data_IF_421255738010
#
_entry.id   IF_421255738010
#
_cell.length_a   1.000
_cell.length_b   1.000
_cell.length_c   1.000
_cell.angle_alpha   90.00
_cell.angle_beta   90.00
_cell.angle_gamma   90.00
#
_symmetry.space_group_name_H-M   'P 1'
#
loop_
_entity.id
_entity.type
_entity.pdbx_description
1 polymer ?
#
# COMPACT_ATOMS: atom_id res chain seq x y z
N UNK A 1 15.13 3.96 2.10
CA UNK A 1 15.11 4.86 3.36
C UNK A 1 15.47 6.23 3.38
N UNK A 2 14.85 7.04 4.30
CA UNK A 2 14.61 8.59 4.45
C UNK A 2 15.07 9.01 5.77
N UNK A 3 15.84 9.72 5.67
CA UNK A 3 15.77 10.74 7.42
C UNK A 3 16.60 10.21 8.04
N UNK A 4 17.79 9.33 7.92
CA UNK A 4 18.27 8.83 8.60
C UNK A 4 20.05 9.80 8.92
N UNK A 5 20.77 9.51 10.15
CA UNK A 5 21.86 10.30 9.70
C UNK A 5 23.28 9.49 9.61
N UNK A 6 23.41 8.24 9.61
CA UNK A 6 23.96 6.90 9.44
C UNK A 6 23.32 5.54 8.77
N UNK A 7 23.85 5.21 7.73
CA UNK A 7 23.42 3.74 7.18
C UNK A 7 24.26 2.74 7.32
N UNK A 8 23.94 1.69 7.82
CA UNK A 8 25.31 0.29 7.34
C UNK A 8 24.93 -0.48 6.41
N UNK A 9 25.71 -0.99 5.83
CA UNK A 9 25.08 -1.48 4.37
C UNK A 9 26.26 -2.88 3.94
N UNK A 10 26.17 -3.43 3.42
CA UNK A 10 27.25 -4.57 3.10
C UNK A 10 26.87 -4.55 1.46
N UNK A 11 28.15 -4.81 1.02
CA UNK A 11 28.33 -4.73 -0.25
C UNK A 11 28.60 -6.54 -0.58
N UNK A 12 28.00 -7.00 -1.57
CA UNK A 12 28.24 -8.71 -1.79
C UNK A 12 29.02 -9.29 -2.94
N UNK A 13 29.55 -8.08 -3.77
CA UNK A 13 30.14 -8.07 -4.90
C UNK A 13 31.17 -6.58 -4.60
N UNK A 14 31.55 -6.58 -5.69
CA UNK A 14 32.68 -5.27 -6.17
C UNK A 14 31.52 -4.20 -7.06
N UNK A 15 31.37 -3.23 -6.36
CA UNK A 15 31.22 -1.95 -6.89
C UNK A 15 31.41 -0.81 -7.21
N UNK A 16 31.41 -0.23 -8.88
CA UNK A 16 31.60 1.08 -9.00
C UNK A 16 31.41 2.14 -8.74
N UNK A 17 32.10 2.99 -8.32
CA UNK A 17 31.45 4.43 -8.10
C UNK A 17 31.35 5.36 -9.08
N UNK A 18 30.55 6.37 -9.22
CA UNK A 18 30.66 7.39 -9.96
C UNK A 18 31.94 8.25 -10.21
N UNK A 19 32.75 8.34 -10.32
CA UNK A 19 34.04 8.95 -10.34
C UNK A 19 35.14 7.99 -10.67
N UNK A 20 35.08 6.67 -10.82
CA UNK A 20 35.96 5.70 -10.95
C UNK A 20 36.40 4.78 -10.10
N UNK A 21 35.75 5.27 -8.84
CA UNK A 21 36.53 4.62 -7.60
C UNK A 21 35.75 3.00 -7.52
N UNK A 22 36.45 2.11 -6.72
CA UNK A 22 35.31 1.13 -6.21
C UNK A 22 36.03 0.77 -5.29
N UNK A 23 34.22 0.04 -4.49
CA UNK A 23 34.25 -0.21 -3.57
C UNK A 23 34.53 -2.05 -3.90
N UNK A 24 35.03 -2.80 -2.70
CA UNK A 24 34.93 -4.51 -2.70
C UNK A 24 33.59 -4.90 -1.96
N UNK A 25 33.81 -6.20 -1.87
CA UNK A 25 32.44 -6.70 -1.25
C UNK A 25 33.30 -6.53 0.20
N UNK A 26 32.52 -6.38 1.12
CA UNK A 26 32.55 -5.55 2.60
C UNK A 26 31.76 -5.03 3.40
N UNK A 27 31.72 -4.72 4.22
CA UNK A 27 30.81 -3.65 5.23
C UNK A 27 31.55 -2.30 5.35
N UNK A 28 30.21 -1.57 4.99
CA UNK A 28 30.41 -0.03 5.10
C UNK A 28 29.63 0.72 5.88
N UNK A 29 29.78 2.16 6.14
CA UNK A 29 28.66 3.01 6.81
C UNK A 29 28.94 4.56 6.27
N UNK A 30 27.50 5.01 5.89
CA UNK A 30 27.36 6.12 4.78
C UNK A 30 27.19 7.22 6.71
N UNK A 31 27.81 8.16 6.27
CA UNK A 31 27.14 9.12 6.93
C UNK A 31 27.08 10.59 6.45
N UNK A 32 26.44 11.70 6.96
CA UNK A 32 26.16 12.71 6.81
C UNK A 32 27.51 13.62 6.92
N UNK A 33 28.15 14.03 6.64
CA UNK A 33 29.48 15.03 6.82
C UNK A 33 29.79 16.33 6.19
N UNK A 34 29.45 17.61 6.47
CA UNK A 34 29.59 18.79 5.81
C UNK A 34 28.73 18.74 4.88
N UNK A 35 27.67 18.75 4.67
CA UNK A 35 26.62 18.61 3.52
C UNK A 35 27.06 17.71 2.40
N UNK A 36 27.92 16.47 2.67
CA UNK A 36 27.63 15.43 1.51
C UNK A 36 27.84 14.35 2.21
N UNK A 37 27.83 13.21 1.35
CA UNK A 37 28.04 11.62 1.83
C UNK A 37 29.06 11.49 2.04
N UNK A 38 29.40 10.60 3.46
CA UNK A 38 30.96 10.20 3.47
C UNK A 38 30.61 9.11 3.85
N UNK A 39 31.60 7.92 3.22
CA UNK A 39 31.88 6.14 3.31
C UNK A 39 32.78 5.80 4.19
N UNK A 40 32.74 5.44 5.21
CA UNK A 40 33.97 5.00 5.79
C UNK A 40 33.45 3.32 5.87
N UNK A 41 34.76 2.50 6.16
CA UNK A 41 35.24 1.12 6.71
C UNK A 41 35.12 1.40 7.88
N UNK A 42 34.89 -0.58 8.01
CA UNK A 42 34.82 -0.85 9.85
C UNK A 42 35.81 -0.36 10.51
N UNK A 43 37.21 0.41 10.23
CA UNK A 43 37.45 1.03 10.91
C UNK A 43 37.85 2.50 11.05
N UNK A 44 36.56 2.68 10.76
CA UNK A 44 36.06 3.91 10.61
C UNK A 44 36.81 4.98 9.56
N UNK A 45 37.68 4.72 8.78
CA UNK A 45 38.67 5.53 8.04
C UNK A 45 37.69 6.20 6.61
N UNK A 46 37.44 6.90 6.31
CA UNK A 46 37.42 7.44 4.59
C UNK A 46 37.57 7.01 3.57
N UNK A 47 36.55 6.17 3.12
CA UNK A 47 36.98 5.67 1.48
C UNK A 47 36.55 6.31 0.57
N UNK A 48 35.26 6.79 0.56
CA UNK A 48 34.60 8.02 -0.44
C UNK A 48 33.71 9.21 -0.17
N UNK A 49 34.25 9.96 -0.56
CA UNK A 49 33.39 11.98 0.04
C UNK A 49 32.87 12.42 -1.30
N UNK A 50 31.42 11.98 -1.45
CA UNK A 50 30.88 12.75 -2.71
C UNK A 50 29.52 13.45 -2.14
N UNK A 51 29.31 14.96 -2.98
CA UNK A 51 27.82 15.25 -2.46
C UNK A 51 26.58 14.78 -2.70
N UNK A 52 26.76 13.61 -4.13
CA UNK A 52 25.65 12.43 -4.36
C UNK A 52 26.65 11.48 -4.54
N UNK A 53 26.28 10.14 -3.88
CA UNK A 53 27.19 8.41 -4.06
C UNK A 53 26.34 7.94 -4.98
N UNK A 54 26.84 7.32 -6.13
CA UNK A 54 25.96 6.04 -6.51
C UNK A 54 27.55 5.41 -6.72
N UNK A 55 26.57 3.73 -7.14
CA UNK A 55 27.61 2.50 -6.24
C UNK A 55 26.87 1.89 -7.53
N UNK A 56 27.50 1.39 -8.74
CA UNK A 56 26.56 0.87 -9.89
C UNK A 56 27.50 -1.03 -9.63
N UNK A 57 26.40 -1.59 -10.20
CA UNK A 57 27.06 -3.29 -9.69
C UNK A 57 27.97 -3.75 -11.16
N UNK A 58 29.27 -4.43 -10.74
CA UNK A 58 29.67 -4.83 -11.66
C UNK A 58 29.19 -6.36 -12.49
N UNK A 59 28.50 -6.79 -11.32
CA UNK A 59 28.08 -7.73 -12.30
C UNK A 59 26.56 -7.80 -12.09
N UNK A 60 26.11 -8.65 -13.02
CA UNK A 60 24.58 -8.87 -13.65
C UNK A 60 23.88 -9.74 -12.09
N UNK A 61 24.62 -10.18 -11.21
CA UNK A 61 24.06 -10.74 -9.77
C UNK A 61 24.35 -10.31 -8.66
N UNK A 62 25.52 -8.90 -9.08
CA UNK A 62 25.71 -8.31 -7.53
C UNK A 62 24.91 -7.50 -6.93
N UNK A 63 24.56 -7.94 -5.67
CA UNK A 63 23.38 -7.56 -4.54
C UNK A 63 24.53 -7.00 -3.06
N UNK A 64 23.74 -6.25 -2.78
CA UNK A 64 24.40 -5.11 -1.37
C UNK A 64 23.34 -5.02 -0.53
N UNK A 65 23.27 -5.40 1.00
CA UNK A 65 22.60 -5.68 2.01
C UNK A 65 22.32 -4.10 2.78
N UNK A 66 21.13 -3.31 2.91
CA UNK A 66 20.99 -2.12 3.39
C UNK A 66 20.48 -2.78 5.39
N UNK A 67 21.31 -2.69 6.56
CA UNK A 67 20.82 -2.74 7.71
C UNK A 67 19.18 -2.11 8.14
N UNK A 68 19.16 -2.75 9.11
CA UNK A 68 17.91 -2.29 10.39
C UNK A 68 17.09 -0.91 8.92
N UNK A 69 16.60 -1.69 7.95
CA UNK A 69 15.74 -1.02 7.31
C UNK A 69 14.23 -0.99 7.79
N UNK A 70 13.55 0.42 8.57
CA UNK A 70 12.32 -0.07 8.82
C UNK A 70 11.43 -0.46 7.99
N UNK A 71 10.19 -1.41 8.37
CA UNK A 71 9.38 -1.77 7.44
C UNK A 71 7.64 -1.65 8.33
N UNK A 72 6.97 -1.36 7.52
CA UNK A 72 5.64 -1.33 7.48
C UNK A 72 5.39 0.11 8.50
N UNK A 73 6.25 1.08 8.08
CA UNK A 73 5.36 2.25 8.63
C UNK A 73 4.65 2.85 9.81
N UNK A 74 4.59 3.13 10.86
CA UNK A 74 3.03 3.18 11.32
C UNK A 74 2.29 2.17 11.32
N UNK A 75 2.46 0.83 11.26
CA UNK A 75 1.51 -0.27 10.65
C UNK A 75 1.96 -1.01 12.49
N UNK A 76 1.00 -1.80 12.68
CA UNK A 76 1.31 -2.49 14.37
C UNK A 76 2.14 -3.56 14.05
N UNK A 77 2.92 -3.98 12.68
CA UNK A 77 3.72 -4.86 12.55
C UNK A 77 5.08 -4.42 11.89
N UNK A 78 5.36 -2.95 12.46
CA UNK A 78 6.61 -1.93 12.09
C UNK A 78 7.94 -2.46 12.83
N UNK A 79 8.51 -2.74 12.25
CA UNK A 79 9.74 -3.80 12.90
C UNK A 79 11.32 -3.35 11.63
N UNK A 80 12.49 -3.47 11.91
CA UNK A 80 13.43 -3.27 11.25
C UNK A 80 14.20 -5.06 11.02
N UNK A 81 14.26 -4.71 9.66
CA UNK A 81 14.73 -5.48 9.00
C UNK A 81 15.99 -5.64 8.17
N UNK A 82 17.40 -6.37 8.13
CA UNK A 82 17.84 -6.16 7.01
C UNK A 82 17.30 -6.75 5.60
N UNK A 83 17.66 -5.68 4.73
CA UNK A 83 16.97 -6.28 3.08
C UNK A 83 18.28 -6.03 1.98
N UNK A 84 18.14 -6.96 1.15
CA UNK A 84 18.91 -7.17 0.27
C UNK A 84 18.84 -6.70 -0.89
N UNK A 85 19.18 -5.87 -1.86
CA UNK A 85 19.06 -5.46 -3.41
C UNK A 85 19.82 -5.65 -4.11
N UNK A 86 19.80 -5.68 -5.49
CA UNK A 86 19.78 -5.48 -6.84
C UNK A 86 19.86 -4.39 -7.38
N UNK A 87 20.92 -4.08 -8.45
CA UNK A 87 20.87 -2.98 -8.82
C UNK A 87 21.76 -1.71 -8.32
N UNK A 88 21.17 -0.39 -8.56
CA UNK A 88 22.96 0.25 -8.11
C UNK A 88 21.87 1.15 -6.81
N UNK A 89 23.20 1.23 -5.67
CA UNK A 89 22.99 1.88 -5.09
C UNK A 89 23.47 3.36 -4.68
N UNK A 90 22.08 4.59 -4.68
CA UNK A 90 22.46 5.72 -4.42
C UNK A 90 22.17 6.14 -2.86
N UNK A 91 22.75 7.25 -2.87
CA UNK A 91 22.86 7.39 -1.35
C UNK A 91 23.11 9.20 -1.32
N UNK A 92 22.20 10.24 -1.01
CA UNK A 92 22.30 11.49 -1.06
C UNK A 92 21.80 12.05 -0.04
N UNK A 93 22.03 13.36 0.59
CA UNK A 93 21.19 14.08 1.98
C UNK A 93 19.61 15.01 0.83
N UNK A 94 19.16 14.64 2.07
CA UNK A 94 17.69 15.66 1.90
C UNK A 94 17.88 16.77 1.98
N UNK A 95 17.08 17.88 2.28
CA UNK A 95 16.77 19.33 2.41
C UNK A 95 17.21 19.50 4.00
N UNK A 96 17.42 18.96 4.77
CA UNK A 96 17.42 18.41 6.47
C UNK A 96 18.72 18.03 6.30
N UNK A 97 19.91 17.41 5.56
CA UNK A 97 20.98 17.14 5.48
C UNK A 97 21.15 15.74 6.32
N UNK A 98 19.93 15.11 6.22
CA UNK A 98 19.76 13.77 6.08
C UNK A 98 19.91 12.59 5.11
N UNK A 99 20.56 11.57 5.54
CA UNK A 99 21.02 10.34 4.43
C UNK A 99 19.00 9.74 3.66
N UNK A 100 19.12 10.13 2.16
CA UNK A 100 18.20 9.24 1.75
C UNK A 100 19.02 8.30 0.73
N UNK A 101 18.36 6.80 1.05
CA UNK A 101 18.95 5.78 0.12
C UNK A 101 17.74 5.50 -0.94
N UNK A 102 18.43 5.37 -2.38
CA UNK A 102 17.74 4.98 -3.19
C UNK A 102 18.44 3.79 -3.77
N UNK A 103 17.40 3.03 -3.95
CA UNK A 103 17.56 1.63 -5.37
C UNK A 103 17.35 1.84 -6.71
N UNK A 104 18.08 2.02 -7.61
CA UNK A 104 17.70 2.60 -8.55
C UNK A 104 18.12 1.11 -9.50
N UNK A 105 16.24 0.65 -10.31
CA UNK A 105 16.73 -0.77 -10.91
C UNK A 105 15.65 -0.44 -11.87
N UNK A 106 15.81 -1.25 -12.76
CA UNK A 106 14.75 -2.01 -14.01
C UNK A 106 13.52 -2.14 -13.53
N UNK A 107 12.43 -1.63 -14.18
CA UNK A 107 10.97 -1.65 -13.59
C UNK A 107 10.84 -3.75 -13.09
N UNK A 108 11.11 -3.95 -14.20
CA UNK A 108 10.84 -5.69 -14.25
C UNK A 108 11.47 -6.28 -13.26
N UNK A 109 12.19 -5.86 -12.80
CA UNK A 109 13.29 -6.25 -11.41
C UNK A 109 12.85 -6.21 -10.13
N UNK A 110 12.25 -4.76 -10.15
CA UNK A 110 11.64 -3.92 -9.17
C UNK A 110 10.19 -4.12 -8.88
N UNK A 111 9.77 -4.90 -9.78
CA UNK A 111 7.86 -5.59 -9.99
C UNK A 111 8.40 -7.44 -9.36
N UNK A 112 9.52 -7.81 -9.55
CA UNK A 112 9.64 -9.08 -8.96
C UNK A 112 9.04 -9.09 -7.61
N UNK A 113 9.96 -7.82 -6.98
CA UNK A 113 9.65 -7.76 -5.68
C UNK A 113 9.14 -7.45 -5.24
N UNK A 114 8.17 -6.49 -5.91
CA UNK A 114 6.66 -5.80 -5.26
C UNK A 114 5.73 -6.73 -4.81
N UNK A 115 5.58 -8.10 -6.41
CA UNK A 115 4.83 -8.91 -5.92
C UNK A 115 5.01 -10.43 -5.34
N UNK A 116 6.47 -10.17 -4.83
CA UNK A 116 6.74 -11.20 -3.72
C UNK A 116 6.66 -10.77 -2.33
N UNK A 117 6.36 -9.45 -2.16
CA UNK A 117 6.73 -8.54 -0.53
C UNK A 117 5.08 -8.16 -0.89
N UNK A 118 4.03 -8.18 -1.58
CA UNK A 118 2.87 -7.77 -1.39
C UNK A 118 1.68 -8.92 -1.16
N UNK A 119 2.37 -10.09 -2.17
CA UNK A 119 1.97 -11.34 -1.81
C UNK A 119 3.04 -12.37 -1.37
N UNK A 120 2.53 -13.72 -1.34
CA UNK A 120 3.66 -14.67 -0.86
C UNK A 120 3.85 -14.90 -3.08
N UNK A 121 5.83 -15.16 -2.76
CA UNK A 121 5.80 -15.58 -4.13
C UNK A 121 5.28 -17.15 -4.26
N UNK A 122 5.05 -17.81 -3.17
CA UNK A 122 4.63 -19.26 -3.34
C UNK A 122 3.08 -18.96 -3.50
N UNK A 123 2.58 -18.14 -4.29
CA UNK A 123 0.66 -17.97 -4.53
C UNK A 123 0.66 -18.17 -6.16
N UNK A 124 -0.56 -18.66 -6.18
CA UNK A 124 -1.04 -19.14 -7.15
C UNK A 124 -0.11 -18.47 -8.54
N UNK A 125 0.11 -19.01 -9.98
CA UNK A 125 1.03 -18.40 -11.28
C UNK A 125 -0.41 -17.49 -11.65
N UNK A 126 -1.87 -17.67 -11.59
CA UNK A 126 -2.54 -16.69 -11.99
C UNK A 126 -2.52 -15.69 -11.35
N UNK A 127 -3.24 -15.29 -10.04
CA UNK A 127 -2.51 -14.26 -8.94
C UNK A 127 -1.23 -13.57 -9.44
N UNK A 128 -0.09 -14.23 -9.39
CA UNK A 128 1.23 -13.39 -9.58
C UNK A 128 0.62 -12.90 -11.35
N UNK A 129 0.32 -13.35 -11.64
CA UNK A 129 0.24 -12.28 -13.04
C UNK A 129 -0.47 -11.34 -13.23
N UNK A 130 -1.61 -11.85 -12.53
CA UNK A 130 -3.04 -10.45 -12.04
C UNK A 130 -2.00 -9.20 -12.05
N UNK A 131 -1.36 -9.79 -11.10
CA UNK A 131 -0.54 -8.82 -10.20
C UNK A 131 0.78 -7.94 -10.59
N UNK A 132 1.22 -8.86 -11.08
CA UNK A 132 2.40 -8.13 -12.06
C UNK A 132 1.64 -6.92 -13.01
N UNK A 133 0.47 -7.40 -13.89
CA UNK A 133 0.09 -6.37 -14.99
C UNK A 133 -0.83 -5.12 -13.48
N UNK A 134 -1.44 -5.20 -12.77
CA UNK A 134 -1.64 -4.39 -12.26
C UNK A 134 -0.72 -3.35 -11.46
N UNK A 135 0.21 -3.83 -10.42
CA UNK A 135 1.45 -3.16 -10.01
C UNK A 135 2.25 -2.56 -11.05
N UNK A 136 2.83 -2.98 -11.82
CA UNK A 136 2.86 -1.99 -13.65
C UNK A 136 2.37 -1.45 -13.81
N UNK A 137 0.69 -1.27 -14.03
CA UNK A 137 0.29 -0.66 -14.70
C UNK A 137 0.14 0.73 -13.59
N UNK A 138 -0.09 0.49 -12.37
CA UNK A 138 0.07 1.29 -11.36
C UNK A 138 1.27 2.05 -11.20
N UNK A 139 2.65 1.41 -11.45
CA UNK A 139 3.61 1.95 -10.91
C UNK A 139 4.23 3.29 -12.34
N UNK A 140 3.82 2.67 -13.55
CA UNK A 140 3.82 3.53 -14.87
C UNK A 140 2.81 4.83 -14.47
N UNK A 141 1.49 4.32 -14.36
CA UNK A 141 0.88 5.64 -13.85
C UNK A 141 1.48 6.43 -13.06
N UNK A 142 1.85 6.32 -12.16
CA UNK A 142 2.49 7.23 -11.31
C UNK A 142 3.84 8.00 -11.54
N UNK A 143 4.32 7.37 -12.55
CA UNK A 143 5.59 8.11 -13.03
C UNK A 143 5.45 8.76 -14.01
N UNK A 144 3.82 9.02 -14.87
CA UNK A 144 3.57 9.75 -15.74
C UNK A 144 3.75 11.59 -15.20
N UNK A 145 4.48 12.66 -15.73
CA UNK A 145 5.10 14.18 -15.19
C UNK A 145 3.56 15.04 -15.02
N UNK A 146 2.35 14.30 -15.64
CA UNK A 146 1.41 15.15 -15.06
C UNK A 146 0.61 14.81 -14.02
N UNK A 147 0.86 13.80 -13.30
CA UNK A 147 0.52 13.32 -12.02
C UNK A 147 1.49 14.07 -10.97
N UNK A 148 2.70 13.74 -10.95
CA UNK A 148 3.91 14.94 -10.27
C UNK A 148 3.29 15.82 -9.86
N UNK A 149 2.22 17.06 -10.86
CA UNK A 149 2.22 18.39 -10.72
C UNK A 149 1.01 18.58 -9.90
N UNK A 150 0.01 17.18 -9.91
CA UNK A 150 -1.05 16.85 -8.69
C UNK A 150 -0.90 16.89 -7.57
N UNK A 151 -0.40 16.18 -7.30
CA UNK A 151 0.39 15.64 -5.48
C UNK A 151 0.38 16.62 -4.91
N UNK A 152 -0.38 16.92 -4.14
CA UNK A 152 0.06 17.56 -2.63
C UNK A 152 -0.69 17.22 -1.72
N UNK A 153 -0.86 17.08 0.04
CA UNK A 153 -1.95 16.43 0.37
C UNK A 153 -2.80 17.82 0.47
N UNK A 154 -4.37 17.08 0.11
CA UNK A 154 -4.96 17.89 -0.20
C UNK A 154 -6.02 17.92 1.47
N UNK A 155 -6.40 18.77 1.77
CA UNK A 155 -6.84 18.80 3.02
C UNK A 155 -7.87 20.40 3.19
N UNK A 156 -9.36 19.86 3.01
CA UNK A 156 -10.90 20.99 3.18
C UNK A 156 -10.89 20.89 4.40
N UNK A 157 -10.43 21.51 4.72
CA UNK A 157 -10.79 22.56 6.44
C UNK A 157 -11.69 23.40 6.33
N UNK A 158 -13.32 22.92 6.34
CA UNK A 158 -14.22 24.03 6.57
C UNK A 158 -15.18 23.83 7.58
N UNK A 159 -16.17 24.99 7.51
CA UNK A 159 -16.99 24.94 8.52
C UNK A 159 -18.07 25.31 8.08
N UNK A 160 -19.05 23.73 8.17
CA UNK A 160 -20.66 23.61 7.16
C UNK A 160 -21.56 23.93 8.45
N UNK A 161 -22.70 24.46 8.61
CA UNK A 161 -23.84 24.74 9.41
C UNK A 161 -22.97 24.77 10.82
N UNK A 162 -22.29 25.42 10.91
CA UNK A 162 -21.70 25.90 12.43
C UNK A 162 -20.24 24.56 13.08
N UNK A 163 -20.37 23.27 12.41
CA UNK A 163 -19.59 22.39 12.77
C UNK A 163 -18.70 22.34 11.44
N UNK A 164 -17.34 22.48 12.50
CA UNK A 164 -15.84 22.11 11.72
C UNK A 164 -16.21 20.29 10.85
N UNK A 165 -15.08 20.46 9.86
CA UNK A 165 -15.18 19.50 8.69
C UNK A 165 -13.57 19.47 8.70
N UNK A 166 -13.14 18.01 8.63
CA UNK A 166 -11.60 17.98 8.31
C UNK A 166 -11.74 16.78 7.13
N UNK A 167 -11.95 17.47 5.98
CA UNK A 167 -11.81 16.32 4.69
C UNK A 167 -10.42 16.00 4.36
N UNK A 168 -9.39 15.17 4.28
CA UNK A 168 -8.55 14.78 3.69
C UNK A 168 -8.44 13.49 3.59
N UNK A 169 -7.55 13.74 1.91
CA UNK A 169 -7.21 12.25 1.20
C UNK A 169 -5.57 12.38 1.24
N UNK A 170 -5.26 11.25 1.07
CA UNK A 170 -3.44 10.99 0.99
C UNK A 170 -3.35 10.95 -0.45
N UNK A 171 -2.98 11.69 -1.25
CA UNK A 171 -2.09 11.85 -2.41
C UNK A 171 -0.95 10.86 -2.54
N UNK A 172 -0.35 10.21 -3.85
CA UNK A 172 1.16 10.60 -3.92
C UNK A 172 2.07 11.39 -3.31
N UNK A 173 2.53 11.55 -2.22
CA UNK A 173 3.33 12.57 -1.89
C UNK A 173 4.23 12.60 -3.19
N UNK A 174 4.48 13.51 -3.67
CA UNK A 174 5.72 13.95 -4.54
C UNK A 174 6.85 13.22 -3.67
N UNK A 175 7.47 12.57 -4.37
CA UNK A 175 8.81 12.77 -3.26
C UNK A 175 10.08 13.07 -4.68
N UNK A 176 10.36 13.65 -4.01
CA UNK A 176 11.22 15.13 -4.99
C UNK A 176 12.81 13.75 -5.17
N UNK A 177 13.24 13.42 -4.64
CA UNK A 177 14.34 12.75 -4.65
C UNK A 177 14.30 10.89 -5.46
N UNK A 178 12.98 10.50 -5.67
CA UNK A 178 12.75 9.11 -5.59
C UNK A 178 11.42 9.16 -6.70
N UNK A 179 11.38 8.46 -7.51
CA UNK A 179 10.15 8.12 -8.62
C UNK A 179 8.71 7.09 -6.96
N UNK A 180 8.83 5.94 -6.23
CA UNK A 180 8.50 5.64 -5.58
C UNK A 180 8.57 5.43 -3.62
N UNK A 181 8.43 5.48 -2.87
CA UNK A 181 9.07 4.88 -1.71
C UNK A 181 8.52 3.41 -1.49
N UNK A 182 9.32 2.97 -0.62
CA UNK A 182 9.76 1.10 -0.48
C UNK A 182 8.49 0.41 0.24
N UNK A 183 7.35 1.59 0.91
CA UNK A 183 6.40 1.20 1.64
C UNK A 183 5.08 0.87 1.25
N UNK A 184 4.14 0.63 2.06
CA UNK A 184 2.59 0.61 2.06
C UNK A 184 2.01 1.91 1.51
N UNK A 185 2.65 2.93 1.45
CA UNK A 185 2.14 4.56 0.97
C UNK A 185 2.10 4.05 -0.68
N UNK A 186 3.24 3.64 -1.17
CA UNK A 186 3.27 3.77 -2.41
C UNK A 186 2.99 1.95 -2.69
N UNK A 187 4.09 1.18 -3.10
CA UNK A 187 4.01 -0.58 -2.97
C UNK A 187 5.17 -0.67 -2.09
N UNK A 188 5.05 -2.37 -1.59
CA UNK A 188 5.78 -2.85 -0.66
C UNK A 188 6.84 -2.98 -1.82
N UNK A 189 8.28 -2.87 -1.17
CA UNK A 189 9.43 -2.86 -2.00
C UNK A 189 10.41 -3.32 -1.40
N UNK A 190 10.85 -4.80 -1.14
CA UNK A 190 11.84 -5.22 0.02
C UNK A 190 12.89 -6.01 -0.81
N UNK A 191 13.41 -5.29 -1.85
CA UNK A 191 14.21 -5.69 -2.87
C UNK A 191 14.11 -7.25 -3.40
N UNK A 192 15.18 -7.92 -3.23
CA UNK A 192 15.29 -9.69 -3.25
C UNK A 192 15.14 -10.73 -2.08
N UNK A 193 15.12 -9.83 -0.69
CA UNK A 193 14.83 -10.77 0.08
C UNK A 193 13.56 -11.26 0.11
N UNK A 194 12.56 -11.23 -0.22
CA UNK A 194 11.09 -11.67 -0.22
C UNK A 194 11.02 -12.47 -1.60
N UNK A 195 11.96 -12.75 -2.69
CA UNK A 195 11.80 -13.26 -3.86
C UNK A 195 12.51 -14.76 -3.57
N UNK A 196 11.69 -15.35 -2.98
CA UNK A 196 11.94 -16.98 -2.39
C UNK A 196 11.42 -18.09 -3.12
N UNK A 197 11.25 -17.83 -4.36
CA UNK A 197 10.34 -18.76 -5.33
C UNK A 197 10.63 -18.09 -6.92
N UNK A 198 10.47 -19.22 -8.02
CA UNK A 198 10.54 -18.73 -9.05
C UNK A 198 9.24 -18.38 -9.77
N UNK A 199 8.32 -18.02 -9.22
CA UNK A 199 7.19 -18.20 -9.75
C UNK A 199 6.79 -16.46 -10.05
N UNK A 200 7.84 -15.54 -8.84
CA UNK A 200 7.80 -13.97 -9.26
C UNK A 200 8.19 -13.93 -10.59
N UNK A 201 9.35 -14.33 -10.94
CA UNK A 201 10.04 -13.78 -12.07
C UNK A 201 9.34 -14.80 -13.48
N UNK A 202 8.85 -15.92 -12.95
CA UNK A 202 7.84 -16.52 -14.40
C UNK A 202 6.87 -15.67 -14.59
N UNK A 203 6.41 -14.73 -13.72
CA UNK A 203 4.91 -14.76 -14.07
C UNK A 203 5.62 -12.71 -14.70
N UNK A 204 6.63 -12.46 -14.43
CA UNK A 204 6.85 -10.92 -14.82
C UNK A 204 7.38 -11.08 -16.23
N UNK A 205 8.27 -12.55 -16.32
CA UNK A 205 8.48 -12.41 -17.97
C UNK A 205 7.44 -12.68 -18.71
N UNK A 206 6.23 -13.16 -18.51
CA UNK A 206 4.91 -14.11 -19.24
C UNK A 206 3.89 -12.76 -19.26
N UNK A 207 4.35 -11.64 -18.39
CA UNK A 207 3.10 -10.37 -18.61
C UNK A 207 4.50 -9.47 -19.22
N UNK A 208 5.46 -9.45 -19.33
CA UNK A 208 6.67 -8.38 -19.58
C UNK A 208 6.12 -7.52 -20.68
N UNK A 209 6.16 -6.27 -20.09
CA UNK A 209 5.89 -4.92 -20.77
C UNK A 209 4.09 -4.49 -20.96
N UNK A 210 3.22 -5.81 -20.42
CA UNK A 210 1.97 -5.40 -20.44
C UNK A 210 1.53 -4.54 -19.48
N UNK A 211 0.76 -3.76 -19.89
CA UNK A 211 -0.50 -2.85 -18.59
C UNK A 211 -1.85 -3.02 -18.43
N UNK A 212 -2.59 -2.93 -17.76
CA UNK A 212 -3.86 -2.18 -18.00
C UNK A 212 -3.99 -0.43 -18.68
N UNK A 213 -4.33 -0.88 -19.69
CA UNK A 213 -5.10 0.63 -20.25
C UNK A 213 -6.56 0.88 -20.07
N UNK A 214 -7.17 2.14 -20.30
CA UNK A 214 -8.40 2.33 -20.29
C UNK A 214 -8.70 3.81 -21.54
N UNK A 215 -9.10 3.81 -22.05
CA UNK A 215 -9.51 4.63 -23.29
C UNK A 215 -8.15 5.04 -23.66
N UNK A 216 -7.38 4.16 -23.99
CA UNK A 216 -5.67 4.01 -24.41
C UNK A 216 -4.38 4.68 -23.23
N UNK A 217 -5.13 5.22 -22.17
CA UNK A 217 -4.68 5.67 -21.06
C UNK A 217 -4.27 4.81 -19.98
N UNK A 218 -2.63 4.66 -19.33
CA UNK A 218 -2.86 3.72 -18.87
C UNK A 218 -3.53 3.89 -17.13
N UNK A 219 -4.29 2.73 -16.52
CA UNK A 219 -4.94 2.97 -15.24
C UNK A 219 -4.08 2.97 -14.43
N UNK A 220 -4.36 3.48 -13.50
CA UNK A 220 -4.30 3.84 -11.71
C UNK A 220 -4.68 2.61 -11.09
N UNK A 221 -4.27 1.36 -11.58
CA UNK A 221 -4.64 0.46 -10.57
C UNK A 221 -4.78 -0.07 -9.80
N UNK A 222 -5.29 0.72 -9.00
CA UNK A 222 -5.56 0.49 -7.45
C UNK A 222 -5.63 -1.30 -6.75
N UNK A 223 -5.17 -1.33 -5.66
CA UNK A 223 -5.55 -2.36 -5.04
C UNK A 223 -5.42 -2.71 -3.75
N UNK A 224 -6.36 -3.24 -2.33
CA UNK A 224 -6.15 -4.09 -1.84
C UNK A 224 -6.44 -5.24 -1.00
N UNK A 225 -5.78 -5.40 -0.06
CA UNK A 225 -5.63 -6.20 0.78
C UNK A 225 -6.93 -7.90 0.82
N UNK A 226 -8.10 -6.98 1.40
CA UNK A 226 -9.26 -7.28 1.15
C UNK A 226 -11.02 -6.23 0.99
N UNK A 227 -11.21 -6.54 0.11
CA UNK A 227 -12.82 -5.42 -0.14
C UNK A 227 -13.86 -5.92 0.92
N UNK A 228 -14.13 -6.89 1.53
CA UNK A 228 -14.98 -7.02 2.33
C UNK A 228 -16.69 -7.68 1.82
N UNK A 229 -16.15 -8.15 0.34
CA UNK A 229 -17.25 -8.48 -0.51
C UNK A 229 -17.69 -7.72 -1.18
N UNK A 230 -17.51 -6.13 -1.49
CA UNK A 230 -18.20 -4.48 -2.29
C UNK A 230 -16.64 -4.42 -2.63
N UNK A 231 -16.14 -4.04 -3.67
CA UNK A 231 -14.69 -3.11 -3.86
C UNK A 231 -15.71 -1.84 -3.58
N UNK A 232 -14.82 -0.53 -3.50
CA UNK A 232 -14.94 0.63 -3.64
C UNK A 232 -14.51 1.41 -4.68
N UNK A 233 -15.35 3.16 -4.73
CA UNK A 233 -14.86 3.54 -5.85
C UNK A 233 -13.82 4.67 -5.35
N UNK A 234 -12.77 4.90 -6.13
CA UNK A 234 -11.95 5.74 -6.56
C UNK A 234 -12.12 6.72 -5.44
N UNK A 235 -12.99 7.76 -5.79
CA UNK A 235 -13.57 9.03 -4.91
C UNK A 235 -13.96 9.06 -3.71
N UNK A 236 -14.56 7.47 -2.96
CA UNK A 236 -14.51 7.47 -1.20
C UNK A 236 -13.09 7.83 -0.73
N UNK A 237 -12.22 7.46 -1.25
CA UNK A 237 -10.83 6.93 -1.02
C UNK A 237 -9.75 8.35 -1.32
N UNK A 238 -9.94 8.79 -2.50
CA UNK A 238 -8.95 9.78 -2.83
C UNK A 238 -10.07 11.44 -3.34
N UNK A 239 -9.26 12.01 -4.58
CA UNK A 239 -9.89 13.37 -5.12
C UNK A 239 -11.18 12.81 -5.43
N UNK A 240 -12.24 13.78 -5.68
CA UNK A 240 -13.84 13.45 -6.18
C UNK A 240 -13.36 13.12 -7.64
N UNK A 241 -13.05 12.32 -8.29
CA UNK A 241 -12.60 11.89 -9.77
C UNK A 241 -12.92 10.56 -9.65
N UNK A 242 -14.16 10.13 -10.71
CA UNK A 242 -14.24 8.82 -10.92
C UNK A 242 -13.58 8.26 -12.05
N UNK A 243 -13.16 6.78 -11.72
CA UNK A 243 -12.34 6.01 -12.47
C UNK A 243 -13.52 5.21 -13.10
N UNK A 244 -13.76 5.15 -14.47
CA UNK A 244 -14.31 3.66 -15.06
C UNK A 244 -14.17 2.74 -14.70
N UNK A 245 -13.07 2.15 -15.12
CA UNK A 245 -12.47 1.19 -14.48
C UNK A 245 -11.99 0.44 -13.21
N UNK A 246 -12.67 1.18 -12.19
CA UNK A 246 -12.59 1.25 -10.74
C UNK A 246 -13.95 1.65 -10.09
N UNK A 247 -15.14 0.86 -11.13
CA UNK A 247 -16.28 0.64 -10.93
C UNK A 247 -16.24 -0.26 -9.93
N UNK A 248 -17.57 0.08 -8.87
CA UNK A 248 -17.93 -0.81 -7.56
C UNK A 248 -18.24 -1.98 -8.16
N UNK A 249 -18.11 -3.38 -7.33
CA UNK A 249 -18.19 -4.57 -7.56
C UNK A 249 -18.70 -5.08 -6.56
N UNK A 250 -19.46 -6.00 -6.54
CA UNK A 250 -19.72 -7.25 -5.96
C UNK A 250 -18.13 -8.35 -6.34
N UNK A 251 -17.44 -8.84 -5.06
CA UNK A 251 -16.21 -10.05 -5.18
C UNK A 251 -17.28 -11.50 -5.33
N UNK A 252 -17.65 -11.40 -6.20
CA UNK A 252 -18.27 -12.29 -6.21
C UNK A 252 -18.86 -12.99 -7.65
N UNK A 253 -19.47 -14.33 -7.93
CA UNK A 253 -20.30 -14.64 -9.24
C UNK A 253 -21.72 -14.15 -9.29
N UNK A 254 -22.55 -14.23 -8.07
CA UNK A 254 -23.66 -13.96 -8.24
C UNK A 254 -23.91 -13.43 -6.95
N UNK A 255 -24.54 -12.11 -7.14
CA UNK A 255 -25.06 -10.99 -5.48
C UNK A 255 -25.91 -11.97 -4.81
N UNK A 256 -25.46 -12.15 -3.21
CA UNK A 256 -26.24 -13.06 -2.33
C UNK A 256 -27.93 -12.13 -1.93
N UNK A 257 -28.64 -13.51 -2.40
CA UNK A 257 -29.93 -13.30 -2.31
C UNK A 257 -30.13 -12.81 -0.06
N UNK A 258 -31.04 -11.82 0.21
CA UNK A 258 -30.95 -11.50 1.29
C UNK A 258 -30.62 -10.12 1.68
N UNK A 259 -29.63 -9.87 0.86
CA UNK A 259 -29.41 -8.41 0.95
C UNK A 259 -29.32 -7.64 -0.40
N UNK A 260 -29.23 -6.01 0.46
CA UNK A 260 -30.28 -4.81 -0.39
C UNK A 260 -29.08 -3.93 -0.61
N UNK A 261 -29.08 -3.53 -2.07
CA UNK A 261 -28.13 -2.03 -2.51
C UNK A 261 -28.43 -1.26 -2.51
N UNK A 262 -28.88 -0.02 -2.48
CA UNK A 262 -27.16 0.22 -2.17
C UNK A 262 -26.34 0.29 -1.04
N UNK A 263 -25.34 -0.08 -0.59
CA UNK A 263 -24.61 0.31 0.36
C UNK A 263 -24.45 1.48 0.95
N UNK A 264 -24.57 2.34 0.29
CA UNK A 264 -24.74 4.09 0.99
C UNK A 264 -25.68 4.07 1.69
N UNK A 265 -26.91 3.35 1.74
CA UNK A 265 -28.07 3.11 2.77
C UNK A 265 -27.75 2.57 3.95
N UNK A 266 -27.59 3.05 5.14
CA UNK A 266 -27.06 2.65 6.55
C UNK A 266 -27.22 0.98 7.24
N UNK A 267 -28.36 1.14 6.96
CA UNK A 267 -29.45 -0.11 7.02
C UNK A 267 -29.28 -1.31 6.61
N UNK A 268 -28.60 -1.27 4.99
CA UNK A 268 -28.09 -2.12 4.49
C UNK A 268 -26.95 -2.24 4.35
N UNK A 269 -25.48 -1.45 4.48
CA UNK A 269 -24.75 -1.27 4.96
C UNK A 269 -24.38 -1.87 6.36
N UNK A 270 -24.78 -2.01 7.50
CA UNK A 270 -25.16 -2.52 8.59
C UNK A 270 -25.30 -4.13 8.55
N UNK A 271 -26.55 -4.43 7.74
CA UNK A 271 -27.18 -5.69 7.52
C UNK A 271 -25.59 -6.42 6.78
N UNK A 272 -24.88 -5.59 5.57
CA UNK A 272 -23.82 -6.20 5.22
C UNK A 272 -22.55 -6.90 5.69
N UNK A 273 -22.39 -5.48 7.01
CA UNK A 273 -21.23 -5.83 7.98
C UNK A 273 -21.02 -6.66 8.86
N UNK A 274 -22.59 -7.03 9.61
CA UNK A 274 -23.12 -7.65 10.12
C UNK A 274 -23.17 -9.44 9.84
N UNK A 275 -23.67 -9.84 8.67
CA UNK A 275 -23.48 -11.09 8.18
C UNK A 275 -22.97 -11.82 7.42
N UNK A 276 -21.96 -11.63 6.74
CA UNK A 276 -21.02 -12.08 6.53
C UNK A 276 -20.94 -12.17 5.75
N UNK A 277 -21.97 -12.03 4.40
CA UNK A 277 -22.32 -12.41 3.00
C UNK A 277 -21.42 -13.24 1.78
N UNK A 278 -21.74 -14.52 1.77
CA UNK A 278 -20.24 -15.12 0.09
C UNK A 278 -19.93 -14.08 -0.35
N UNK A 279 -18.27 -14.46 -0.53
CA UNK A 279 -18.02 -13.51 -1.15
C UNK A 279 -16.53 -14.31 -1.69
N UNK A 280 -16.28 -13.83 -3.39
CA UNK A 280 -14.82 -14.43 -3.31
C UNK A 280 -13.60 -14.09 -2.00
N UNK A 281 -13.51 -13.25 -1.24
CA UNK A 281 -12.14 -12.87 -0.10
C UNK A 281 -12.71 -13.22 1.14
N UNK A 282 -14.32 -14.10 1.23
CA UNK A 282 -14.31 -14.43 2.26
C UNK A 282 -14.31 -15.46 2.55
N UNK A 283 -12.97 -15.58 3.32
CA UNK A 283 -11.87 -17.05 3.43
C UNK A 283 -11.55 -16.79 5.12
N UNK A 284 -11.52 -17.81 6.05
CA UNK A 284 -10.58 -17.92 6.86
C UNK A 284 -9.93 -19.07 7.15
N UNK A 285 -9.77 -19.45 6.25
CA UNK A 285 -8.59 -20.84 5.78
C UNK A 285 -7.22 -20.24 6.33
N UNK A 286 -6.36 -20.98 7.26
CA UNK A 286 -5.27 -20.50 7.10
C UNK A 286 -4.53 -21.21 6.39
N UNK A 287 -5.07 -22.27 5.98
CA UNK A 287 -3.44 -22.89 5.24
C UNK A 287 -3.88 -22.10 4.04
N UNK A 288 -5.19 -21.55 3.16
CA UNK A 288 -4.89 -20.91 1.97
C UNK A 288 -4.29 -19.40 2.10
N UNK A 289 -4.83 -18.94 3.49
CA UNK A 289 -4.22 -17.20 3.57
C UNK A 289 -2.58 -17.92 3.88
N UNK A 290 -2.13 -18.51 4.55
CA UNK A 290 -0.56 -19.17 4.53
C UNK A 290 -0.02 -18.91 2.52
N UNK A 291 -0.70 -19.57 1.91
CA UNK A 291 0.05 -19.82 0.94
C UNK A 291 -0.09 -18.51 0.33
N UNK A 292 -0.76 -17.53 0.35
CA UNK A 292 -1.29 -16.00 -0.40
C UNK A 292 -0.31 -14.72 0.07
N UNK A 293 -0.34 -15.42 1.85
CA UNK A 293 -0.05 -13.47 2.24
C UNK A 293 1.73 -13.74 2.84
N UNK A 294 2.34 -12.58 2.83
CA UNK A 294 3.54 -13.16 3.73
C UNK A 294 3.63 -12.84 5.15
N UNK A 295 4.45 -13.55 5.52
CA UNK A 295 4.71 -13.59 6.84
C UNK A 295 3.78 -12.85 7.89
N UNK A 296 4.40 -11.47 7.64
CA UNK A 296 3.50 -10.25 8.69
C UNK A 296 2.39 -10.06 9.02
N UNK A 297 1.21 -10.64 7.48
CA UNK A 297 -0.05 -10.74 7.35
C UNK A 297 -0.99 -12.22 7.77
N UNK A 298 -0.21 -13.14 8.34
CA UNK A 298 -0.06 -14.54 8.89
C UNK A 298 -0.65 -14.22 10.45
N UNK A 299 -0.32 -13.35 11.06
CA UNK A 299 -1.18 -13.12 12.11
C UNK A 299 -2.45 -13.03 12.68
N UNK A 300 -3.18 -12.74 11.55
CA UNK A 300 -4.61 -12.57 11.85
C UNK A 300 -5.34 -13.33 10.60
N UNK A 301 -6.49 -13.70 10.97
CA UNK A 301 -7.73 -14.02 9.65
C UNK A 301 -9.00 -13.55 9.55
N UNK A 302 -8.55 -12.60 9.99
CA UNK A 302 -9.94 -11.34 9.96
C UNK A 302 -10.09 -10.74 9.10
N UNK A 303 -9.71 -10.57 8.00
CA UNK A 303 -9.41 -9.79 6.60
C UNK A 303 -10.62 -9.68 6.09
N UNK A 304 -11.46 -10.30 6.20
CA UNK A 304 -12.80 -10.23 5.47
C UNK A 304 -13.97 -9.46 6.50
N UNK A 305 -13.98 -10.06 8.12
CA UNK A 305 -14.59 -9.18 8.95
C UNK A 305 -13.20 -9.34 10.25
N UNK A 306 -13.88 -8.38 11.01
CA UNK A 306 -12.99 -7.91 12.27
C UNK A 306 -14.12 -7.20 13.47
N UNK A 307 -13.40 -7.25 14.71
CA UNK A 307 -14.21 -6.27 15.39
C UNK A 307 -13.09 -5.93 16.07
N UNK A 308 -13.30 -4.41 16.68
CA UNK A 308 -12.11 -3.43 17.68
C UNK A 308 -12.88 -2.94 18.81
N UNK A 309 -12.59 -3.09 20.11
CA UNK A 309 -13.39 -2.53 21.12
C UNK A 309 -12.07 -1.35 21.32
N UNK A 310 -12.63 -0.08 21.69
CA UNK A 310 -12.02 0.79 22.17
C UNK A 310 -12.59 1.72 23.08
N UNK A 311 -11.70 1.58 24.27
CA UNK A 311 -12.37 2.32 25.71
C UNK A 311 -12.55 3.52 25.47
N UNK A 312 -12.95 4.14 26.25
CA UNK A 312 -13.52 5.73 26.22
C UNK A 312 -12.33 6.76 26.55
N UNK A 313 -11.56 6.29 27.50
CA UNK A 313 -10.32 7.05 28.08
C UNK A 313 -9.21 7.35 26.73
N UNK A 314 -9.09 6.19 26.22
CA UNK A 314 -7.98 5.45 25.13
C UNK A 314 -8.71 6.24 23.72
N UNK A 315 -10.06 6.08 22.91
CA UNK A 315 -10.60 7.22 22.50
C UNK A 315 -10.58 8.16 22.28
N UNK A 316 -10.92 9.09 23.79
CA UNK A 316 -10.41 9.89 23.61
C UNK A 316 -9.25 10.88 23.69
N UNK A 317 -8.37 10.13 24.41
CA UNK A 317 -7.02 10.63 24.10
C UNK A 317 -6.36 10.61 22.65
N UNK A 318 -6.57 9.04 21.87
CA UNK A 318 -6.28 8.92 20.61
C UNK A 318 -7.06 9.63 19.47
N UNK A 319 -7.71 10.44 19.63
CA UNK A 319 -9.07 11.80 18.91
C UNK A 319 -8.10 12.92 18.81
N UNK A 320 -7.55 13.09 20.53
CA UNK A 320 -7.04 14.59 20.89
C UNK A 320 -5.61 14.93 20.06
N UNK A 321 -4.36 13.29 20.36
CA UNK A 321 -2.97 13.31 19.86
C UNK A 321 -3.58 13.24 17.98
N UNK A 322 -4.33 12.79 17.78
CA UNK A 322 -4.38 12.36 16.08
C UNK A 322 -5.17 13.52 14.96
N UNK A 323 -6.34 14.40 15.92
CA UNK A 323 -6.75 15.06 15.62
C UNK A 323 -6.38 16.80 16.08
N UNK A 324 -6.10 16.73 17.26
CA UNK A 324 -5.53 17.87 17.87
C UNK A 324 -6.68 18.70 18.50
N UNK A 325 -7.80 18.36 18.81
CA UNK A 325 -8.90 18.43 18.97
C UNK A 325 -9.37 17.91 20.48
N UNK A 326 -10.09 18.67 21.41
CA UNK A 326 -10.40 18.22 22.96
C UNK A 326 -12.02 18.01 22.72
N UNK A 327 -12.45 16.81 22.54
CA UNK A 327 -13.61 16.17 22.15
C UNK A 327 -14.66 16.42 23.89
N UNK A 328 -13.73 16.10 24.86
CA UNK A 328 -13.81 15.68 26.24
C UNK A 328 -14.59 14.24 26.09
N UNK A 329 -15.49 13.64 27.04
CA UNK A 329 -16.00 12.52 26.68
C UNK A 329 -16.53 12.16 25.50
N UNK A 330 -15.69 10.90 24.72
CA UNK A 330 -17.01 10.81 23.48
C UNK A 330 -18.16 9.82 23.33
N UNK A 331 -19.29 10.97 22.79
CA UNK A 331 -20.81 10.50 22.94
C UNK A 331 -20.83 9.88 22.28
N UNK A 332 -20.90 9.63 20.62
CA UNK A 332 -21.22 9.05 19.81
C UNK A 332 -19.99 9.21 17.98
N UNK A 333 -20.04 8.09 17.45
CA UNK A 333 -19.51 8.22 16.67
C UNK A 333 -20.40 7.86 15.42
N UNK A 334 -21.07 8.45 14.69
CA UNK A 334 -22.29 9.02 13.87
C UNK A 334 -21.75 8.68 11.82
N UNK A 335 -21.83 7.66 11.67
CA UNK A 335 -21.44 7.63 9.94
C UNK A 335 -22.65 8.81 9.11
N UNK A 336 -21.95 9.74 8.61
CA UNK A 336 -22.85 10.68 8.07
C UNK A 336 -22.99 10.36 6.68
N UNK A 337 -21.62 9.81 5.28
CA UNK A 337 -21.70 9.04 4.43
C UNK A 337 -20.64 7.65 4.27
N UNK A 338 -21.85 7.59 3.57
CA UNK A 338 -21.05 6.13 2.91
C UNK A 338 -20.81 5.78 1.78
N UNK A 339 -19.69 5.03 1.03
CA UNK A 339 -19.51 4.84 -0.17
C UNK A 339 -20.06 3.97 -0.87
N UNK A 340 -20.26 3.56 -1.77
CA UNK A 340 -20.79 2.00 -2.22
C UNK A 340 -20.70 0.97 -1.95
N UNK A 341 -19.57 0.84 -1.03
CA UNK A 341 -18.94 -0.41 -0.47
C UNK A 341 -19.59 -0.83 0.93
N UNK A 342 -19.85 0.24 1.70
CA UNK A 342 -20.23 0.81 2.33
C UNK A 342 -19.55 0.60 3.80
N UNK A 343 -18.11 1.48 3.31
CA UNK A 343 -17.16 2.32 3.96
C UNK A 343 -17.94 3.73 3.72
N UNK A 344 -17.32 3.76 5.18
CA UNK A 344 -17.42 5.27 5.91
C UNK A 344 -16.80 6.51 5.27
N UNK A 345 -17.10 7.49 4.56
CA UNK A 345 -16.59 8.76 3.66
C UNK A 345 -16.26 9.83 4.41
N UNK A 346 -17.26 9.92 5.52
CA UNK A 346 -17.60 10.87 6.34
C UNK A 346 -18.27 10.45 7.52
N UNK A 347 -17.51 10.90 8.85
CA UNK A 347 -17.70 10.33 9.80
C UNK A 347 -17.62 11.43 10.71
N UNK A 348 -19.02 11.55 11.51
CA UNK A 348 -19.05 12.50 12.54
C UNK A 348 -18.33 12.24 14.05
N UNK A 349 -17.81 12.50 14.48
CA UNK A 349 -17.57 12.49 15.76
C UNK A 349 -18.26 13.72 17.00
N UNK A 350 -18.68 13.03 17.56
CA UNK A 350 -19.38 14.34 19.03
C UNK A 350 -19.13 13.62 20.10
N UNK A 351 -18.25 14.79 20.69
CA UNK A 351 -18.33 14.57 22.32
C UNK A 351 -18.79 15.56 23.31
N UNK A 352 -18.15 15.77 24.70
CA UNK A 352 -18.92 16.57 25.55
C UNK A 352 -18.55 17.72 25.13
N UNK A 353 -17.58 18.48 24.39
CA UNK A 353 -17.17 19.80 24.34
C UNK A 353 -17.67 20.47 22.74
N UNK A 354 -16.53 19.17 21.89
CA UNK A 354 -16.83 19.42 19.98
C UNK A 354 -17.34 18.21 19.65
N UNK A 355 -17.86 18.92 18.91
CA UNK A 355 -18.20 18.01 17.34
C UNK A 355 -18.03 18.28 16.04
N UNK A 356 -16.77 16.95 15.33
CA UNK A 356 -16.23 17.53 13.98
C UNK A 356 -16.57 16.41 13.44
N UNK A 357 -16.60 16.37 11.72
CA UNK A 357 -16.69 15.48 10.47
C UNK A 357 -15.53 15.68 10.21
N UNK A 358 -14.72 14.56 10.57
CA UNK A 358 -13.81 14.15 9.41
C UNK A 358 -13.68 13.11 8.29
N UNK A 359 -13.00 12.91 7.22
CA UNK A 359 -13.35 12.44 5.89
C UNK A 359 -11.78 12.40 5.21
N UNK A 360 -11.41 11.85 4.40
CA UNK A 360 -11.94 10.41 3.43
C UNK A 360 -12.07 9.08 4.62
N UNK A 361 -12.16 7.92 3.65
CA UNK A 361 -11.31 6.81 3.80
C UNK A 361 -9.98 6.19 5.17
N UNK A 362 -9.04 7.29 4.77
CA UNK A 362 -7.44 6.96 5.27
C UNK A 362 -7.45 7.90 6.38
N UNK A 363 -8.32 8.80 6.39
CA UNK A 363 -8.54 9.74 7.37
C UNK A 363 -9.10 9.52 8.80
N UNK A 364 -10.24 8.63 8.49
CA UNK A 364 -10.91 7.94 9.73
C UNK A 364 -10.10 6.66 10.14
N UNK A 365 -9.76 6.02 9.35
CA UNK A 365 -8.93 4.83 9.87
C UNK A 365 -7.86 4.98 10.67
N UNK A 366 -6.93 6.60 10.47
CA UNK A 366 -5.84 7.05 10.79
C UNK A 366 -6.39 7.73 12.87
N UNK A 367 -7.42 8.09 12.15
CA UNK A 367 -8.04 8.77 14.08
C UNK A 367 -8.84 7.92 14.70
N UNK A 368 -9.39 6.54 14.37
CA UNK A 368 -9.52 5.64 15.25
C UNK A 368 -8.73 3.95 15.79
N UNK A 369 -7.44 4.77 15.31
CA UNK A 369 -6.44 3.62 15.43
C UNK A 369 -4.79 4.57 16.06
N UNK A 370 -3.90 3.46 16.50
CA UNK A 370 -2.43 4.13 17.31
C UNK A 370 -2.07 3.78 15.91
N UNK A 371 -2.33 2.90 15.33
CA UNK A 371 -1.79 2.98 13.47
C UNK A 371 -3.11 2.98 12.29
N UNK A 372 -3.53 2.17 12.02
CA UNK A 372 -4.64 2.48 10.78
C UNK A 372 -5.59 1.07 11.29
N UNK A 373 -6.60 1.39 11.13
CA UNK A 373 -7.64 0.85 11.50
C UNK A 373 -7.86 -0.08 10.46
N UNK A 374 -8.16 -1.19 10.09
CA UNK A 374 -8.56 -2.48 9.40
C UNK A 374 -8.89 -1.37 8.24
N UNK A 375 -10.11 -1.16 8.13
CA UNK A 375 -11.25 -0.41 7.05
C UNK A 375 -11.80 0.71 7.67
N UNK A 376 -12.83 1.46 7.11
CA UNK A 376 -13.63 2.67 7.32
C UNK A 376 -14.77 1.81 6.76
N UNK A 377 -15.13 0.22 7.04
CA UNK A 377 -16.51 -0.23 6.55
C UNK A 377 -16.71 -0.78 8.16
N UNK A 378 -17.31 -0.22 8.67
CA UNK A 378 -17.61 -0.08 10.10
C UNK A 378 -19.45 0.04 10.30
N UNK A 379 -20.02 -0.18 11.23
CA UNK A 379 -20.93 -0.45 12.47
C UNK A 379 -20.25 -0.12 13.86
N UNK A 380 -21.08 0.57 14.58
CA UNK A 380 -20.23 1.22 16.49
C UNK A 380 -21.67 0.97 16.96
N UNK A 381 -20.98 0.04 17.84
CA UNK A 381 -21.58 -0.33 19.00
C UNK A 381 -20.72 0.33 20.44
N UNK A 382 -21.70 0.84 20.79
CA UNK A 382 -21.28 1.81 22.36
C UNK A 382 -22.62 0.70 23.64
N UNK A 383 -21.37 0.15 24.62
CA UNK A 383 -21.86 0.35 25.66
C UNK A 383 -23.60 1.39 26.66
N UNK A 384 -24.29 1.17 27.22
CA UNK A 384 -25.35 1.89 27.66
C UNK A 384 -24.54 3.26 28.29
N UNK A 385 -23.27 2.95 28.83
CA UNK A 385 -22.59 4.19 29.63
C UNK A 385 -21.51 4.72 28.83
N UNK A 386 -21.43 4.64 27.87
CA UNK A 386 -20.07 4.95 26.92
C UNK A 386 -18.73 4.68 27.34
N UNK A 387 -18.77 3.69 28.28
CA UNK A 387 -16.99 3.33 28.56
C UNK A 387 -16.58 2.89 27.03
N UNK A 388 -17.02 2.22 26.90
CA UNK A 388 -16.25 1.68 25.12
C UNK A 388 -16.90 1.41 24.02
N UNK A 389 -16.01 1.93 23.16
CA UNK A 389 -16.95 1.48 21.56
C UNK A 389 -16.33 0.13 21.29
N UNK A 390 -17.51 -0.37 20.47
CA UNK A 390 -16.62 -1.42 19.70
C UNK A 390 -17.35 -1.47 17.89
N UNK A 391 -16.16 -1.81 17.19
CA UNK A 391 -16.37 -1.25 15.83
C UNK A 391 -16.92 -2.54 15.12
N UNK A 392 -17.35 -3.33 14.75
CA UNK A 392 -17.54 -4.71 13.97
C UNK A 392 -17.63 -4.03 12.16
N UNK A 393 -16.84 -4.42 11.57
CA UNK A 393 -16.33 -3.74 10.21
C UNK A 393 -15.87 -5.06 9.47
N UNK A 394 -15.49 -5.10 8.01
CA UNK A 394 -15.62 -5.70 6.78
C UNK A 394 -14.63 -4.70 6.14
N UNK A 395 -13.61 -5.90 5.68
CA UNK A 395 -13.05 -5.48 4.60
C UNK A 395 -11.28 -5.28 5.64
N UNK A 396 -10.07 -5.36 4.25
CA UNK A 396 -8.53 -4.39 5.01
C UNK A 396 -8.58 -3.67 3.58
N UNK A 397 -8.39 -2.49 4.28
CA UNK A 397 -7.93 -1.07 3.37
C UNK A 397 -8.78 -0.76 2.50
N UNK A 398 -8.82 0.44 1.29
CA UNK A 398 -9.03 1.00 0.61
C UNK A 398 -10.36 0.53 -0.06
N UNK A 399 -10.26 -0.78 0.08
CA UNK A 399 -11.37 -1.63 -0.90
C UNK A 399 -11.54 -1.24 -2.49
N UNK A 400 -10.56 -0.45 -2.88
CA UNK A 400 -10.85 0.23 -4.41
C UNK A 400 -9.48 -0.84 -5.39
N UNK A 401 -10.53 -1.04 -6.80
CA UNK A 401 -9.67 -1.93 -7.58
C UNK A 401 -9.45 -3.21 -7.18
N UNK A 402 -8.91 -3.98 -7.39
CA UNK A 402 -8.20 -5.62 -7.16
C UNK A 402 -8.32 -6.02 -5.71
N UNK A 403 -9.15 -6.74 -5.30
CA UNK A 403 -9.27 -7.18 -3.93
C UNK A 403 -8.28 -8.44 -3.81
N UNK A 404 -6.76 -8.32 -3.30
CA UNK A 404 -5.68 -9.70 -3.22
C UNK A 404 -6.30 -10.88 -2.84
N UNK A 405 -7.00 -11.18 -1.64
CA UNK A 405 -7.86 -12.07 -1.10
C UNK A 405 -8.36 -12.56 -2.32
N UNK A 406 -9.53 -11.82 -2.28
CA UNK A 406 -10.47 -12.46 -3.53
C UNK A 406 -9.84 -12.93 -4.70
N UNK A 407 -9.11 -12.41 -5.96
CA UNK A 407 -8.44 -12.36 -6.42
C UNK A 407 -7.52 -13.84 -6.42
N UNK A 408 -6.87 -13.83 -4.99
CA UNK A 408 -6.20 -15.48 -5.08
C UNK A 408 -6.94 -16.68 -4.72
N UNK A 409 -8.35 -16.13 -4.36
CA UNK A 409 -9.68 -17.42 -4.55
C UNK A 409 -9.68 -17.74 -5.69
N UNK A 410 -10.03 -16.81 -6.48
CA UNK A 410 -10.41 -16.42 -7.77
C UNK A 410 -9.45 -17.62 -8.32
N UNK A 411 -7.99 -17.07 -8.51
CA UNK A 411 -7.04 -18.05 -9.11
C UNK A 411 -7.42 -19.49 -8.45
N UNK A 412 -7.26 -19.87 -7.49
CA UNK A 412 -7.63 -21.15 -6.78
C UNK A 412 -8.31 -21.75 -7.49
N UNK A 413 -9.78 -21.46 -7.66
CA UNK A 413 -11.19 -21.78 -8.55
C UNK A 413 -10.50 -21.88 -10.24
N UNK A 414 -9.26 -22.05 -10.50
CA UNK A 414 -9.15 -21.89 -11.52
C UNK A 414 -9.57 -20.50 -12.72
N UNK A 415 -9.96 -19.80 -12.16
CA UNK A 415 -9.83 -18.76 -13.10
C UNK A 415 -8.35 -18.05 -13.86
N UNK A 416 -8.22 -17.42 -15.34
CA UNK A 416 -7.35 -17.02 -15.25
C UNK A 416 -7.11 -15.50 -15.10
N UNK A 417 -5.28 -15.14 -15.02
CA UNK A 417 -5.48 -13.60 -15.11
C UNK A 417 -6.11 -12.72 -15.77
N UNK A 418 -6.21 -13.19 -16.76
CA UNK A 418 -7.74 -12.10 -17.76
C UNK A 418 -8.95 -11.97 -17.02
N UNK A 419 -9.71 -12.94 -16.92
CA UNK A 419 -11.24 -13.23 -15.93
C UNK A 419 -10.73 -12.40 -14.55
N UNK A 420 -9.56 -12.52 -13.99
CA UNK A 420 -9.73 -12.08 -12.78
C UNK A 420 -9.37 -10.31 -12.68
N UNK A 421 -8.47 -9.84 -14.05
CA UNK A 421 -8.22 -8.82 -14.31
C UNK A 421 -9.91 -8.27 -14.83
N UNK A 422 -10.51 -8.69 -15.75
CA UNK A 422 -11.86 -7.88 -16.03
C UNK A 422 -12.68 -7.94 -15.19
N UNK A 423 -12.56 -8.80 -14.29
CA UNK A 423 -13.33 -8.63 -12.81
C UNK A 423 -13.63 -7.47 -12.05
N UNK A 424 -12.12 -7.01 -11.73
CA UNK A 424 -11.99 -5.95 -10.55
C UNK A 424 -12.31 -4.36 -11.71
N UNK A 425 -11.44 -4.85 -12.85
CA UNK A 425 -11.23 -3.50 -13.81
C UNK A 425 -12.01 -3.55 -15.20
N UNK A 426 -13.29 -3.16 -14.85
CA UNK A 426 -14.36 -3.30 -15.82
C UNK A 426 -13.73 -2.47 -17.19
N UNK A 427 -13.76 -3.07 -18.21
CA UNK A 427 -13.68 -2.25 -19.24
C UNK A 427 -11.79 -1.97 -19.92
N UNK A 428 -11.44 -2.05 -18.72
CA UNK A 428 -10.13 -2.38 -18.88
C UNK A 428 -9.05 -3.16 -19.84
N UNK A 429 -8.26 -2.50 -20.58
CA UNK A 429 -7.52 -3.64 -21.81
C UNK A 429 -6.33 -3.78 -21.24
N UNK A 430 -5.77 -5.31 -21.82
CA UNK A 430 -3.98 -5.54 -21.97
C UNK A 430 -3.07 -4.70 -22.98
N UNK A 431 -2.58 -3.55 -22.72
CA UNK A 431 -1.88 -3.03 -23.89
C UNK A 431 -0.15 -3.24 -23.66
N UNK A 432 0.19 -3.88 -24.65
CA UNK A 432 1.99 -4.06 -24.72
C UNK A 432 2.28 -2.84 -25.30
N UNK A 433 3.76 -2.56 -24.09
CA UNK A 433 3.62 -1.11 -24.21
C UNK A 433 5.25 -0.90 -24.51
N UNK A 434 5.77 -2.00 -24.41
CA UNK A 434 7.65 -2.62 -24.58
C UNK A 434 7.89 -3.46 -25.00
N UNK A 435 8.90 -4.36 -25.28
CA UNK A 435 9.17 -5.63 -25.78
C UNK A 435 10.51 -5.75 -25.01
N UNK A 436 11.22 -6.54 -24.91
CA UNK A 436 12.52 -7.41 -24.63
C UNK A 436 12.98 -6.75 -25.74
N UNK A 437 14.24 -6.64 -25.84
CA UNK A 437 15.06 -6.18 -27.19
C UNK A 437 16.14 -7.11 -27.31
N UNK A 438 16.27 -8.24 -26.05
CA UNK A 438 17.03 -9.07 -26.19
C UNK A 438 16.40 -10.23 -27.07
N UNK A 439 15.70 -10.52 -27.77
CA UNK A 439 14.42 -11.19 -28.91
C UNK A 439 15.85 -11.49 -29.73
N UNK A 440 16.79 -12.56 -29.14
CA UNK A 440 17.23 -13.53 -30.48
C UNK A 440 15.89 -14.32 -31.35
N UNK A 441 16.04 -13.67 -32.25
CA UNK A 441 15.39 -14.04 -33.65
C UNK A 441 15.56 -15.61 -33.95
N UNK A 442 15.05 -16.36 -32.97
CA UNK A 442 15.37 -17.82 -33.72
C UNK A 442 13.92 -18.44 -34.94
N UNK A 443 14.77 -17.82 -36.24
CA UNK A 443 14.88 -18.64 -37.40
C UNK A 443 14.06 -19.90 -37.62
#
# INVERSE_FOLDING_TARGET
>A
MTGAEAIDFELKDRFAADGGDHLDAGSYRACAAQSQVEIVDPADRPVIVAPRLRLKPTGSSSSFVVRDVTIGIDFHWQRKQDQEFQGTLSIQLDSDGRLIVVNEIPVEAYLTSVISSEMSAGAHPELLKAHSLISRSWLLAQMKPWKKERHGHSSLVQSYGGEQQLIRWYGQESHADFDVCADDHCQRYQGVTKVTSPGAYEAIRATFGQALTFGGELCDARYSKSCGGMTESFDAAWEDERMPYLAVSYDGETFPCGFNLPLTDEANAESWIRNSPPAFCNTNDKTILRKILPDFDQETTDFYRWRVTIAQDELQELLRRKLGVDFGAIRKLEPVERGASGRIVRLRIVGEREAMIIGKELEIRRALSPSHLYSSAFVVESDKSNRAFTLIGAGWGHGVGLCQIGAALMAERGYDFRRILEHYYRGAQLSGLYSNSDGTSSS
#
